data_IF_952589961287
#
_entry.id   IF_952589961287
#
_cell.length_a   1.000
_cell.length_b   1.000
_cell.length_c   1.000
_cell.angle_alpha   90.00
_cell.angle_beta   90.00
_cell.angle_gamma   90.00
#
_symmetry.space_group_name_H-M   'P 1'
#
loop_
_entity.id
_entity.type
_entity.pdbx_description
1 polymer ?
#
# COMPACT_ATOMS: atom_id res chain seq x y z
N UNK A 1 -19.89 -0.46 7.89
CA UNK A 1 -18.56 0.45 8.13
C UNK A 1 -18.67 1.30 6.54
N UNK A 2 -17.59 2.23 6.32
CA UNK A 2 -17.56 2.89 4.95
C UNK A 2 -15.94 2.94 5.15
N UNK A 3 -15.83 2.41 3.18
CA UNK A 3 -14.70 2.01 3.12
C UNK A 3 -14.48 3.68 2.64
N UNK A 4 -12.95 3.94 2.61
CA UNK A 4 -12.50 5.40 2.42
C UNK A 4 -10.95 4.97 1.35
N UNK A 5 -11.56 5.34 0.47
CA UNK A 5 -9.83 5.38 -0.65
C UNK A 5 -9.23 6.60 -0.95
N UNK A 6 -8.17 7.02 -0.55
CA UNK A 6 -7.24 7.82 -1.26
C UNK A 6 -6.44 8.32 -2.63
N UNK A 7 -6.84 8.24 -2.91
CA UNK A 7 -6.66 8.10 -4.65
C UNK A 7 -6.49 9.21 -5.50
N UNK A 8 -5.92 9.79 -6.29
CA UNK A 8 -5.82 11.01 -7.34
C UNK A 8 -5.75 12.18 -6.34
N UNK A 9 -5.13 12.25 -5.23
CA UNK A 9 -5.44 13.17 -4.35
C UNK A 9 -6.86 13.89 -3.72
N UNK A 10 -7.94 12.83 -3.70
CA UNK A 10 -9.53 13.28 -3.16
C UNK A 10 -9.32 11.67 -2.63
N UNK A 11 -10.54 11.79 -1.61
CA UNK A 11 -11.03 11.12 -0.99
C UNK A 11 -12.23 10.19 -1.99
N UNK A 12 -12.49 9.22 -2.08
CA UNK A 12 -13.79 8.36 -2.63
C UNK A 12 -14.20 7.70 -1.11
N UNK A 13 -15.43 7.70 -1.34
CA UNK A 13 -16.11 6.76 -0.53
C UNK A 13 -17.30 5.41 -0.68
N UNK A 14 -17.03 4.39 -0.34
CA UNK A 14 -18.07 3.37 -0.44
C UNK A 14 -18.20 2.74 1.21
N UNK A 15 -20.32 2.56 1.38
CA UNK A 15 -20.94 2.51 2.38
C UNK A 15 -21.38 0.84 1.85
N UNK A 16 -21.83 0.18 0.70
CA UNK A 16 -22.12 -0.81 0.46
C UNK A 16 -21.10 -1.83 -0.61
N UNK A 17 -21.13 -3.19 -0.50
CA UNK A 17 -20.32 -4.50 -0.81
C UNK A 17 -20.42 -3.71 -2.43
N UNK A 18 -21.17 -3.40 -3.30
CA UNK A 18 -21.50 -3.15 -4.73
C UNK A 18 -20.38 -1.45 -5.00
N UNK A 19 -20.31 -0.79 -4.06
CA UNK A 19 -19.50 0.56 -4.27
C UNK A 19 -18.32 -0.04 -3.98
N UNK A 20 -17.74 -0.85 -2.86
CA UNK A 20 -16.08 -1.40 -2.55
C UNK A 20 -16.07 -2.38 -3.65
N UNK A 21 -16.68 -2.72 -4.16
CA UNK A 21 -16.04 -3.60 -5.53
C UNK A 21 -15.77 -2.87 -6.79
N UNK A 22 -16.57 -1.42 -6.68
CA UNK A 22 -16.65 -0.57 -7.76
C UNK A 22 -14.54 0.16 -7.42
N UNK A 23 -14.84 0.15 -6.12
CA UNK A 23 -13.65 1.04 -5.51
C UNK A 23 -12.36 0.24 -5.67
N UNK A 24 -12.34 -0.82 -5.66
CA UNK A 24 -11.29 -1.74 -5.32
C UNK A 24 -10.81 -2.11 -7.00
N UNK A 25 -12.02 -2.41 -7.77
CA UNK A 25 -11.70 -2.64 -9.51
C UNK A 25 -10.87 -1.05 -10.24
N UNK A 26 -11.57 -0.52 -9.71
CA UNK A 26 -11.16 1.52 -9.72
C UNK A 26 -9.26 1.33 -9.66
N UNK A 27 -8.70 0.53 -8.45
CA UNK A 27 -7.69 0.29 -8.59
C UNK A 27 -7.02 -0.33 -9.50
N UNK A 28 -7.06 -1.17 -9.87
CA UNK A 28 -6.57 -2.06 -10.63
C UNK A 28 -6.81 -1.71 -12.26
N UNK A 29 -7.75 -1.15 -12.27
CA UNK A 29 -8.41 -0.88 -13.82
C UNK A 29 -7.13 0.19 -14.98
N UNK A 30 -6.56 -0.24 -15.39
CA UNK A 30 -5.73 0.17 -16.42
C UNK A 30 -5.77 1.93 -16.74
N UNK A 31 -7.29 2.11 -17.32
CA UNK A 31 -7.91 3.92 -17.27
C UNK A 31 -7.88 4.46 -16.53
N UNK A 32 -8.19 4.07 -15.22
CA UNK A 32 -8.50 5.05 -14.01
C UNK A 32 -8.26 5.67 -13.23
N UNK A 33 -7.04 5.32 -12.89
CA UNK A 33 -6.31 6.13 -12.26
C UNK A 33 -4.78 6.43 -13.01
N UNK A 34 -4.39 7.53 -13.14
CA UNK A 34 -2.59 7.87 -13.57
C UNK A 34 -2.71 8.33 -14.75
N UNK A 35 -3.36 8.91 -15.68
CA UNK A 35 -3.23 9.46 -16.98
C UNK A 35 -2.72 11.24 -17.00
N UNK A 36 -2.39 11.80 -15.43
CA UNK A 36 -1.86 13.15 -15.05
C UNK A 36 0.19 12.84 -15.06
N UNK A 37 0.77 12.19 -16.09
CA UNK A 37 1.96 12.39 -16.31
C UNK A 37 2.56 13.58 -16.49
N UNK A 38 3.43 14.18 -15.89
CA UNK A 38 4.18 15.43 -16.49
C UNK A 38 5.54 14.83 -17.17
N UNK A 39 5.54 15.05 -18.14
CA UNK A 39 5.84 14.22 -19.55
C UNK A 39 7.50 13.48 -19.19
N UNK A 40 7.85 13.66 -17.74
CA UNK A 40 9.30 13.06 -17.78
C UNK A 40 9.80 12.02 -16.74
N UNK A 41 8.60 10.98 -16.31
CA UNK A 41 8.62 9.90 -15.10
C UNK A 41 8.34 9.28 -15.40
N UNK A 42 9.21 7.69 -15.71
CA UNK A 42 9.13 6.37 -16.17
C UNK A 42 8.53 5.59 -15.03
N UNK A 43 8.30 6.05 -13.81
CA UNK A 43 7.74 5.48 -12.90
C UNK A 43 6.63 5.03 -13.26
N UNK A 44 5.89 4.42 -13.54
CA UNK A 44 4.54 3.53 -13.79
C UNK A 44 4.25 2.80 -12.30
N UNK A 45 4.41 2.78 -11.25
CA UNK A 45 3.71 2.57 -9.77
C UNK A 45 3.01 3.76 -9.57
N UNK A 46 1.92 3.52 -8.60
CA UNK A 46 1.43 4.37 -7.70
C UNK A 46 0.81 3.71 -6.62
N UNK A 47 0.53 4.83 -5.46
CA UNK A 47 -0.29 4.21 -4.18
C UNK A 47 -1.23 4.67 -4.12
N UNK A 48 -2.00 4.16 -3.31
CA UNK A 48 -3.37 4.04 -2.74
C UNK A 48 -3.31 4.06 -1.06
N UNK A 49 -4.33 4.88 -0.76
CA UNK A 49 -4.33 4.44 0.80
C UNK A 49 -5.56 4.23 1.14
N UNK A 50 -6.02 2.89 1.73
CA UNK A 50 -7.68 2.81 2.54
C UNK A 50 -7.57 2.57 3.58
N UNK A 51 -9.07 3.35 4.18
CA UNK A 51 -9.28 3.13 5.66
C UNK A 51 -11.02 2.24 6.08
N UNK A 52 -11.09 1.81 7.37
CA UNK A 52 -12.45 1.15 7.46
C UNK A 52 -12.97 2.58 8.38
N UNK A 53 -13.87 3.60 9.18
CA UNK A 53 -14.27 4.07 9.47
C UNK A 53 -16.08 3.88 9.35
N UNK A 54 -16.63 4.55 10.81
CA UNK A 54 -18.07 4.95 10.41
C UNK A 54 -18.18 6.12 9.78
N UNK A 55 -17.59 6.94 9.41
CA UNK A 55 -18.02 8.02 9.05
C UNK A 55 -16.99 8.40 7.71
N UNK A 56 -17.42 8.99 6.63
CA UNK A 56 -16.23 9.61 5.67
C UNK A 56 -15.30 10.14 5.85
N UNK A 57 -14.23 9.60 5.55
CA UNK A 57 -13.04 11.14 5.28
C UNK A 57 -13.02 12.18 4.90
N UNK A 58 -12.60 13.18 5.28
CA UNK A 58 -12.82 14.54 4.96
C UNK A 58 -11.11 15.28 4.98
N UNK A 59 -11.17 16.20 4.12
CA UNK A 59 -9.37 17.18 3.76
C UNK A 59 -9.08 17.40 5.79
N UNK A 60 -10.25 17.52 6.23
CA UNK A 60 -10.23 18.37 7.57
C UNK A 60 -9.98 16.84 8.54
N UNK A 61 -10.88 15.78 7.94
CA UNK A 61 -10.98 15.02 9.58
C UNK A 61 -10.91 13.75 8.48
N UNK A 62 -8.88 13.47 8.51
CA UNK A 62 -8.05 12.21 7.98
C UNK A 62 -7.98 11.20 8.89
N UNK A 63 -8.33 11.31 10.21
CA UNK A 63 -7.81 10.41 11.16
C UNK A 63 -8.44 9.24 10.94
N UNK A 64 -7.95 7.92 10.15
CA UNK A 64 -8.19 6.76 10.21
C UNK A 64 -7.69 6.30 11.22
N UNK A 65 -8.48 5.34 11.98
CA UNK A 65 -8.16 4.45 13.43
C UNK A 65 -7.08 3.12 12.72
N UNK A 66 -7.17 2.91 11.32
CA UNK A 66 -6.42 1.80 10.38
C UNK A 66 -6.29 2.04 9.25
N UNK A 67 -5.00 1.79 8.48
CA UNK A 67 -4.66 2.31 7.34
C UNK A 67 -4.02 1.08 6.47
N UNK A 68 -4.66 0.85 5.66
CA UNK A 68 -3.59 0.00 4.55
C UNK A 68 -3.33 0.50 3.23
N UNK A 69 -2.41 0.72 3.07
CA UNK A 69 -1.36 1.46 2.13
C UNK A 69 -1.47 0.29 1.03
N UNK A 70 -1.68 0.61 -0.57
CA UNK A 70 -1.07 -0.39 -1.06
C UNK A 70 -0.21 0.04 -2.61
N UNK A 71 0.69 -0.58 -2.98
CA UNK A 71 1.50 0.27 -3.71
C UNK A 71 1.28 -0.66 -4.90
N UNK A 72 1.50 0.03 -5.94
CA UNK A 72 0.74 -1.20 -7.60
C UNK A 72 1.84 -0.86 -8.77
N UNK A 73 2.11 -1.70 -9.29
CA UNK A 73 2.64 -1.54 -10.56
C UNK A 73 2.60 -2.46 -11.21
N UNK A 74 1.61 -2.12 -12.10
CA UNK A 74 0.63 -2.60 -13.67
C UNK A 74 1.45 -3.36 -14.32
N UNK A 75 2.70 -2.62 -15.02
CA UNK A 75 3.35 -3.33 -16.14
C UNK A 75 4.23 -4.45 -15.64
N UNK A 76 4.54 -4.49 -14.18
CA UNK A 76 5.07 -5.91 -13.88
C UNK A 76 3.80 -6.83 -13.43
N UNK A 77 3.01 -6.59 -12.98
CA UNK A 77 1.99 -7.50 -12.20
C UNK A 77 2.11 -7.72 -11.03
N UNK A 78 2.72 -6.64 -10.03
CA UNK A 78 3.08 -6.54 -8.87
C UNK A 78 2.50 -5.70 -8.15
N UNK A 79 2.42 -5.97 -6.76
CA UNK A 79 1.95 -5.06 -5.88
C UNK A 79 2.39 -5.34 -4.01
N UNK A 80 2.85 -4.41 -3.67
CA UNK A 80 3.09 -4.41 -1.75
C UNK A 80 1.62 -3.89 -1.00
N UNK A 81 1.77 -4.13 -0.16
CA UNK A 81 0.76 -4.17 1.40
C UNK A 81 1.54 -3.51 2.58
N UNK A 82 1.14 -2.09 3.05
CA UNK A 82 1.58 -1.60 4.29
C UNK A 82 -0.33 -1.33 4.94
N UNK A 83 0.15 -1.89 6.53
CA UNK A 83 -0.95 -2.04 7.66
C UNK A 83 -0.12 -1.42 9.00
N UNK A 84 -1.54 -0.42 9.26
CA UNK A 84 -0.70 0.05 10.73
C UNK A 84 -2.24 0.80 11.12
N UNK A 85 -2.09 0.71 11.90
CA UNK A 85 -2.75 2.03 13.29
C UNK A 85 -2.56 3.31 13.06
N UNK A 86 -3.03 3.94 13.42
CA UNK A 86 -2.46 5.34 13.96
C UNK A 86 -2.15 5.28 15.49
N UNK A 87 -1.06 6.24 15.69
CA UNK A 87 -1.02 6.25 17.09
C UNK A 87 -2.12 7.07 18.54
N UNK A 88 -3.03 7.54 17.53
CA UNK A 88 -4.96 7.62 18.01
C UNK A 88 -5.96 6.64 18.25
N UNK A 89 -5.53 5.29 17.23
CA UNK A 89 -6.31 4.38 17.48
C UNK A 89 -6.54 3.96 18.92
N UNK A 90 -7.94 3.46 19.60
CA UNK A 90 -8.50 3.28 20.78
C UNK A 90 -7.76 1.52 20.72
N UNK A 91 -7.25 1.20 19.70
CA UNK A 91 -6.89 -0.15 19.61
C UNK A 91 -5.01 -0.77 20.13
N UNK A 92 -4.85 -1.14 21.05
CA UNK A 92 -3.62 -1.45 21.46
C UNK A 92 -2.72 -3.16 21.64
N UNK A 93 -1.84 -3.00 21.69
CA UNK A 93 -1.17 -4.51 22.36
C UNK A 93 -1.24 -5.18 21.06
N UNK A 94 -0.02 -6.21 20.86
CA UNK A 94 0.28 -7.11 19.72
C UNK A 94 0.28 -6.41 18.44
N UNK A 95 -0.78 -6.60 17.35
CA UNK A 95 -0.65 -6.55 15.81
C UNK A 95 -0.79 -4.85 15.82
N UNK A 96 -1.64 -4.24 17.13
CA UNK A 96 -1.86 -2.40 16.76
C UNK A 96 -0.58 -2.49 16.92
N UNK A 97 1.01 -2.63 17.49
CA UNK A 97 1.77 -1.52 17.99
C UNK A 97 2.53 -1.35 17.08
N UNK A 98 2.60 -2.27 15.82
CA UNK A 98 3.86 -2.65 14.69
C UNK A 98 2.66 -1.94 12.76
N UNK A 99 4.30 -1.43 12.51
CA UNK A 99 3.06 -1.62 11.33
C UNK A 99 3.66 -2.83 10.48
N UNK A 100 2.98 -3.45 9.71
CA UNK A 100 3.25 -4.63 9.27
C UNK A 100 3.02 -4.83 7.19
N UNK A 101 3.88 -5.30 7.10
CA UNK A 101 4.52 -5.16 5.25
C UNK A 101 4.33 -6.79 4.58
N UNK A 102 3.55 -6.31 3.72
CA UNK A 102 3.35 -7.71 2.96
C UNK A 102 4.27 -8.60 2.70
N UNK A 103 4.47 -10.14 3.24
CA UNK A 103 5.54 -10.69 3.34
C UNK A 103 5.49 -12.18 2.03
N UNK A 104 6.04 -12.01 1.36
CA UNK A 104 6.37 -13.00 -0.10
C UNK A 104 7.58 -13.72 -0.21
N UNK A 105 7.53 -15.08 0.59
CA UNK A 105 8.80 -16.11 0.64
C UNK A 105 9.77 -16.34 -0.61
N UNK A 106 8.84 -16.03 -1.68
CA UNK A 106 8.98 -16.19 -3.62
C UNK A 106 8.80 -15.13 -4.03
N UNK A 107 9.58 -14.03 -3.65
CA UNK A 107 9.69 -12.57 -4.63
C UNK A 107 9.91 -13.06 -5.59
N UNK A 108 9.90 -11.78 -7.17
CA UNK A 108 10.16 -11.92 -8.44
C UNK A 108 11.56 -11.88 -8.20
N UNK A 109 11.93 -12.30 -9.32
CA UNK A 109 13.94 -12.82 -9.32
C UNK A 109 14.13 -10.81 -10.13
N UNK A 110 13.37 -9.76 -10.06
CA UNK A 110 13.45 -9.02 -10.52
C UNK A 110 13.16 -7.63 -9.67
N UNK A 111 13.33 -6.50 -9.72
CA UNK A 111 12.87 -4.96 -9.29
C UNK A 111 11.59 -4.94 -9.74
N UNK A 112 9.91 -4.97 -8.87
CA UNK A 112 8.79 -4.33 -9.43
C UNK A 112 8.88 -3.28 -9.64
N UNK A 113 9.25 -2.38 -8.79
CA UNK A 113 9.40 -0.63 -9.03
C UNK A 113 8.40 -0.55 -8.43
N UNK A 114 8.03 -0.84 -6.83
CA UNK A 114 7.11 -0.61 -6.42
C UNK A 114 7.28 0.40 -5.35
N UNK A 115 6.06 1.59 -5.94
CA UNK A 115 6.61 2.99 -4.86
C UNK A 115 6.43 3.13 -3.50
N UNK A 116 7.07 2.84 -2.23
CA UNK A 116 6.73 3.10 -1.03
C UNK A 116 6.36 4.16 -0.84
N UNK A 117 7.26 5.69 -0.61
CA UNK A 117 6.57 6.32 -1.08
C UNK A 117 6.58 8.01 -1.99
N UNK A 118 5.64 7.81 -2.34
CA UNK A 118 5.58 9.12 -3.51
C UNK A 118 6.14 10.78 -3.75
N UNK A 119 6.60 11.06 -2.20
CA UNK A 119 7.52 11.96 -1.64
C UNK A 119 9.36 11.86 -1.89
N UNK A 120 9.54 10.49 -1.33
CA UNK A 120 10.68 9.90 -1.89
C UNK A 120 11.25 9.14 -2.75
N UNK A 121 11.81 8.70 -3.48
CA UNK A 121 11.84 7.41 -4.71
C UNK A 121 12.33 6.44 -3.76
N UNK A 122 11.81 5.74 -2.48
CA UNK A 122 11.92 4.77 -1.99
C UNK A 122 11.34 3.87 -3.00
N UNK A 123 11.24 2.38 -2.94
CA UNK A 123 10.74 0.92 -3.08
C UNK A 123 10.50 0.08 -2.54
N UNK A 124 9.26 -0.64 -1.94
CA UNK A 124 9.47 -1.45 -1.37
C UNK A 124 10.33 -2.57 -1.49
N UNK A 125 11.37 -3.92 -0.62
CA UNK A 125 11.94 -4.63 -1.05
C UNK A 125 11.03 -6.07 -1.73
N UNK A 126 11.65 -6.24 -2.84
CA UNK A 126 11.19 -7.23 -3.55
C UNK A 126 10.36 -8.37 -3.01
N UNK A 127 10.89 -8.79 -1.49
CA UNK A 127 10.36 -9.61 -0.77
C UNK A 127 9.12 -9.49 -0.12
N UNK A 128 8.20 -7.81 -0.23
CA UNK A 128 7.45 -7.53 -0.33
C UNK A 128 6.24 -7.76 -1.40
N UNK A 129 6.34 -7.81 -2.45
CA UNK A 129 6.01 -7.57 -3.79
C UNK A 129 5.09 -9.19 -3.94
N UNK A 130 3.71 -9.15 -4.11
CA UNK A 130 2.77 -9.91 -4.01
C UNK A 130 2.19 -9.81 -5.87
N UNK A 131 1.80 -10.92 -6.19
CA UNK A 131 1.04 -10.58 -7.59
C UNK A 131 -0.55 -10.08 -7.64
N UNK A 132 -0.61 -9.34 -8.63
CA UNK A 132 -1.84 -8.31 -8.39
C UNK A 132 -3.20 -8.90 -7.83
N UNK A 133 -3.14 -10.00 -8.33
CA UNK A 133 -4.19 -11.25 -8.16
C UNK A 133 -4.44 -11.18 -6.29
N UNK A 134 -3.44 -11.60 -5.83
CA UNK A 134 -3.09 -11.72 -4.03
C UNK A 134 -3.45 -10.26 -3.59
N UNK A 135 -2.86 -9.31 -4.17
CA UNK A 135 -3.43 -8.03 -3.89
C UNK A 135 -4.52 -7.70 -3.83
N UNK A 136 -5.45 -7.82 -4.75
CA UNK A 136 -7.00 -7.83 -4.96
C UNK A 136 -7.62 -8.67 -4.18
N UNK A 137 -7.28 -9.86 -3.73
CA UNK A 137 -8.23 -10.62 -2.54
C UNK A 137 -7.65 -10.34 -1.27
N UNK A 138 -6.75 -9.63 -0.84
CA UNK A 138 -6.15 -8.48 0.25
C UNK A 138 -7.37 -7.25 0.68
N UNK A 139 -7.77 -6.88 -0.42
CA UNK A 139 -8.32 -5.60 -0.49
C UNK A 139 -9.65 -5.72 -0.35
N UNK A 140 -10.82 -7.46 -1.12
CA UNK A 140 -11.27 -8.19 -1.14
C UNK A 140 -11.99 -7.86 0.81
N UNK A 141 -10.61 -8.53 0.89
CA UNK A 141 -11.18 -9.74 2.58
C UNK A 141 -10.99 -8.24 3.34
N UNK A 142 -10.09 -7.08 2.88
CA UNK A 142 -10.15 -5.84 4.02
C UNK A 142 -11.44 -5.11 4.26
N UNK A 143 -12.27 -5.32 3.13
CA UNK A 143 -13.60 -5.06 3.00
C UNK A 143 -14.53 -5.71 3.55
N UNK A 144 -14.69 -7.17 3.29
CA UNK A 144 -15.57 -7.85 3.47
C UNK A 144 -15.45 -8.10 4.94
N UNK A 145 -14.32 -8.44 5.96
CA UNK A 145 -14.19 -8.64 7.19
C UNK A 145 -14.51 -6.89 7.68
N UNK A 146 -14.47 -5.84 7.42
CA UNK A 146 -14.88 -4.68 7.98
C UNK A 146 -14.44 -4.44 8.93
N UNK A 147 -13.68 -4.88 9.92
CA UNK A 147 -12.74 -4.66 11.12
C UNK A 147 -11.91 -3.62 10.72
N UNK A 148 -11.47 -3.16 9.81
CA UNK A 148 -10.00 -2.39 9.52
C UNK A 148 -8.55 -2.60 10.26
N UNK A 149 -8.89 -4.21 10.52
CA UNK A 149 -7.35 -5.05 10.92
C UNK A 149 -6.65 -5.39 9.13
N UNK A 150 -5.49 -6.35 9.52
CA UNK A 150 -4.90 -6.56 8.30
C UNK A 150 -5.22 -7.88 7.56
N UNK A 151 -5.68 -7.84 6.59
CA UNK A 151 -6.22 -8.87 5.85
C UNK A 151 -4.99 -10.44 6.02
N UNK A 152 -5.58 -11.90 6.44
CA UNK A 152 -5.19 -12.61 7.08
C UNK A 152 -4.87 -13.91 5.46
N UNK A 153 -4.90 -13.20 4.28
CA UNK A 153 -4.69 -14.05 3.18
C UNK A 153 -3.30 -13.57 2.87
N UNK A 154 -2.54 -12.67 3.77
CA UNK A 154 -1.15 -12.92 3.02
C UNK A 154 -0.41 -12.79 4.05
N UNK A 155 0.67 -12.83 4.19
CA UNK A 155 1.63 -12.94 5.13
C UNK A 155 2.18 -11.87 5.34
N UNK A 156 3.03 -11.34 6.61
CA UNK A 156 3.25 -10.43 6.74
C UNK A 156 4.38 -10.01 7.88
N UNK A 157 5.12 -9.16 7.81
CA UNK A 157 6.21 -8.88 8.73
C UNK A 157 6.13 -7.81 8.92
N UNK A 158 6.65 -7.06 10.17
CA UNK A 158 6.84 -6.34 10.98
C UNK A 158 8.05 -5.16 10.00
N UNK A 159 7.57 -3.82 9.86
CA UNK A 159 8.71 -2.65 9.16
C UNK A 159 7.81 -1.01 9.49
N UNK A 160 7.95 -0.41 8.95
CA UNK A 160 7.79 1.03 8.96
C UNK A 160 6.50 1.34 7.71
N UNK A 161 6.44 2.52 7.46
CA UNK A 161 4.92 3.03 6.57
C UNK A 161 5.51 3.52 5.29
N UNK A 162 7.41 3.67 5.49
CA UNK A 162 7.68 3.94 4.28
C UNK A 162 8.31 1.97 3.54
N UNK A 163 7.67 1.15 3.82
CA UNK A 163 8.17 0.12 3.41
C UNK A 163 9.56 -0.72 3.56
N UNK A 164 9.87 -0.03 4.21
CA UNK A 164 11.35 -0.89 5.13
C UNK A 164 10.93 -2.02 6.24
N UNK A 165 11.17 -3.08 5.81
CA UNK A 165 11.01 -4.22 6.35
C UNK A 165 12.54 -4.67 8.07
N UNK A 166 11.55 -4.72 8.95
CA UNK A 166 12.43 -4.60 9.63
C UNK A 166 13.51 -5.35 9.78
N UNK A 167 12.99 -7.40 9.20
CA UNK A 167 13.80 -8.66 8.78
C UNK A 167 15.13 -7.98 7.90
N UNK A 168 14.98 -7.16 7.16
CA UNK A 168 16.09 -6.46 6.22
C UNK A 168 16.95 -5.13 6.22
N UNK A 169 18.23 -5.19 5.58
CA UNK A 169 19.37 -3.81 6.07
C UNK A 169 18.32 -2.49 6.01
N UNK A 170 18.28 -1.64 6.38
CA UNK A 170 17.76 -0.78 6.08
C UNK A 170 18.13 -0.11 4.82
N UNK A 171 16.81 0.30 3.99
CA UNK A 171 16.32 1.04 2.65
C UNK A 171 17.48 1.97 2.52
N UNK A 172 17.64 2.84 3.01
CA UNK A 172 18.73 3.95 2.87
C UNK A 172 20.34 3.72 2.73
N UNK A 173 20.65 2.45 3.31
CA UNK A 173 21.62 1.81 3.04
C UNK A 173 21.94 1.19 1.54
N UNK A 174 20.79 0.83 0.85
CA UNK A 174 21.20 0.49 -0.48
C UNK A 174 21.14 1.32 -1.79
N UNK A 175 20.65 3.22 -0.92
CA UNK A 175 20.75 3.85 -2.05
C UNK A 175 22.02 4.23 -1.67
N UNK A 176 22.97 4.85 -0.64
CA UNK A 176 24.31 5.36 -0.80
C UNK A 176 25.61 3.69 -1.56
N UNK A 177 25.15 2.63 -1.57
CA UNK A 177 25.65 1.76 -2.31
C UNK A 177 25.54 1.66 -4.18
N UNK A 178 24.49 2.47 -4.06
CA UNK A 178 24.02 2.19 -5.45
C UNK A 178 24.47 3.21 -6.11
N UNK A 179 25.02 4.59 -5.52
CA UNK A 179 25.41 5.83 -6.13
C UNK A 179 27.19 5.66 -6.05
N UNK A 180 27.47 5.08 -4.64
CA UNK A 180 28.99 4.80 -5.30
C UNK A 180 29.59 3.77 -6.32
N UNK A 181 28.43 3.20 -7.10
CA UNK A 181 28.68 2.31 -8.31
C UNK A 181 28.61 2.82 -9.37
N UNK A 182 28.48 4.23 -9.84
CA UNK A 182 28.58 5.03 -11.07
C UNK A 182 30.00 5.06 -11.13
N UNK A 183 30.28 4.36 -12.21
CA UNK A 183 31.45 4.78 -12.61
C UNK A 183 31.53 5.92 -14.15
N UNK A 184 32.01 6.88 -13.32
CA UNK A 184 32.63 7.59 -14.29
C UNK A 184 33.74 7.67 -15.21
#
# INVERSE_FOLDING_TARGET
MILNVFIDRAWRHADNSGEMSRLISLIFDDGGLGSSVSSNSSVTGFNVSLSLSKTPHTDENQVADNLLQVAINRSTGFGALVWGVTMKSPRKGGIYDSVWISDNPQPPNFDPQLISDPGYPLFHDPYSALPLSRVRKALEEFCETGTGDRPGCVNWIEGYFNGQRLDRDPIVNRLESAEDSSPF
#
